data_IF_573866637044
#
_entry.id   IF_573866637044
#
_cell.length_a   1.000
_cell.length_b   1.000
_cell.length_c   1.000
_cell.angle_alpha   90.00
_cell.angle_beta   90.00
_cell.angle_gamma   90.00
#
_symmetry.space_group_name_H-M   'P 1'
#
loop_
_entity.id
_entity.type
_entity.pdbx_description
1 polymer ?
#
# COMPACT_ATOMS: atom_id res chain seq x y z
N UNK A 1 13.67 -29.29 -53.93
CA UNK A 1 14.79 -28.70 -52.99
C UNK A 1 14.18 -27.39 -51.70
N UNK A 2 13.24 -27.35 -51.76
CA UNK A 2 12.33 -26.31 -50.46
C UNK A 2 12.08 -27.08 -49.71
N UNK A 3 12.07 -28.89 -49.47
CA UNK A 3 11.33 -29.19 -48.25
C UNK A 3 12.04 -29.52 -47.11
N UNK A 4 13.73 -29.22 -47.57
CA UNK A 4 14.54 -29.56 -46.79
C UNK A 4 15.70 -28.59 -45.91
N UNK A 5 14.99 -27.12 -46.26
CA UNK A 5 15.76 -26.00 -45.99
C UNK A 5 14.19 -25.28 -44.93
N UNK A 6 13.22 -25.89 -44.95
CA UNK A 6 12.33 -25.95 -43.84
C UNK A 6 12.76 -26.82 -42.14
N UNK A 7 13.03 -28.18 -42.30
CA UNK A 7 13.58 -29.02 -41.27
C UNK A 7 14.70 -28.11 -40.43
N UNK A 8 15.57 -28.07 -40.85
CA UNK A 8 16.90 -27.41 -40.43
C UNK A 8 16.71 -26.07 -39.72
N UNK A 9 15.85 -25.25 -40.07
CA UNK A 9 15.26 -24.44 -39.66
C UNK A 9 14.58 -24.17 -38.33
N UNK A 10 14.06 -24.92 -38.51
CA UNK A 10 12.48 -25.44 -36.97
C UNK A 10 13.89 -26.03 -36.06
N UNK A 11 14.64 -26.94 -36.06
CA UNK A 11 15.41 -27.52 -35.60
C UNK A 11 16.47 -26.56 -34.68
N UNK A 12 17.04 -25.14 -35.71
CA UNK A 12 17.47 -23.92 -34.89
C UNK A 12 16.95 -23.26 -33.95
N UNK A 13 15.71 -22.71 -34.25
CA UNK A 13 14.79 -22.11 -33.90
C UNK A 13 14.48 -22.64 -32.30
N UNK A 14 14.65 -23.91 -32.76
CA UNK A 14 13.83 -24.85 -31.55
C UNK A 14 15.50 -25.12 -30.19
N UNK A 15 16.12 -24.90 -30.85
CA UNK A 15 17.73 -24.85 -29.85
C UNK A 15 18.07 -23.51 -29.53
N UNK A 16 17.83 -22.91 -29.93
CA UNK A 16 17.66 -20.81 -29.55
C UNK A 16 17.06 -21.06 -28.47
N UNK A 17 15.53 -20.98 -28.67
CA UNK A 17 14.54 -21.11 -27.30
C UNK A 17 15.11 -21.67 -26.24
N UNK A 18 15.40 -22.90 -26.21
CA UNK A 18 15.50 -23.72 -25.17
C UNK A 18 16.70 -23.01 -24.73
N UNK A 19 17.70 -22.56 -25.40
CA UNK A 19 19.29 -21.99 -24.55
C UNK A 19 18.99 -20.79 -23.82
N UNK A 20 18.13 -19.61 -24.64
CA UNK A 20 17.71 -18.41 -23.73
C UNK A 20 16.76 -18.61 -22.74
N UNK A 21 15.87 -19.37 -22.86
CA UNK A 21 14.71 -19.48 -22.03
C UNK A 21 14.99 -20.00 -20.81
N UNK A 22 16.02 -20.70 -20.54
CA UNK A 22 16.68 -21.68 -19.05
C UNK A 22 17.39 -20.08 -18.71
N UNK A 23 18.16 -19.08 -19.11
CA UNK A 23 18.44 -18.36 -18.87
C UNK A 23 17.76 -16.63 -18.39
N UNK A 24 16.79 -17.01 -18.70
CA UNK A 24 15.82 -15.52 -18.49
C UNK A 24 15.00 -16.04 -17.16
N UNK A 25 14.81 -17.88 -17.29
CA UNK A 25 13.76 -18.23 -16.15
C UNK A 25 14.54 -18.18 -14.84
N UNK A 26 16.12 -18.25 -15.09
CA UNK A 26 17.07 -18.33 -13.76
C UNK A 26 17.30 -16.55 -13.43
N UNK A 27 17.09 -15.87 -14.56
CA UNK A 27 17.31 -14.28 -14.02
C UNK A 27 15.66 -13.78 -13.31
N UNK A 28 14.57 -14.42 -13.73
CA UNK A 28 13.33 -14.81 -12.91
C UNK A 28 13.16 -14.75 -11.44
N UNK A 29 13.67 -15.66 -11.49
CA UNK A 29 13.99 -16.39 -9.90
C UNK A 29 14.77 -15.98 -9.54
N UNK A 30 15.96 -15.60 -9.28
CA UNK A 30 16.47 -14.28 -8.81
C UNK A 30 15.93 -13.39 -8.65
N UNK A 31 15.09 -12.11 -9.19
CA UNK A 31 14.39 -11.22 -8.86
C UNK A 31 13.57 -11.86 -8.14
N UNK A 32 12.73 -12.87 -8.32
CA UNK A 32 11.71 -13.33 -7.30
C UNK A 32 12.33 -13.82 -5.81
N UNK A 33 13.63 -13.97 -5.92
CA UNK A 33 14.28 -14.73 -4.62
C UNK A 33 14.07 -13.17 -3.80
N UNK A 34 14.77 -12.11 -4.47
CA UNK A 34 15.18 -10.61 -4.00
C UNK A 34 13.59 -10.14 -3.46
N UNK A 35 12.56 -10.58 -4.33
CA UNK A 35 10.94 -10.20 -3.64
C UNK A 35 10.38 -10.97 -2.68
N UNK A 36 11.07 -12.21 -2.16
CA UNK A 36 11.09 -12.67 -0.84
C UNK A 36 10.47 -12.06 0.64
N UNK A 37 11.73 -11.20 1.06
CA UNK A 37 11.62 -10.36 2.14
C UNK A 37 11.00 -8.95 2.18
N UNK A 38 10.06 -8.88 0.98
CA UNK A 38 9.18 -8.10 0.62
C UNK A 38 7.67 -7.95 0.98
N UNK A 39 7.66 -9.68 0.62
CA UNK A 39 6.50 -10.36 1.09
C UNK A 39 6.57 -11.21 2.38
N UNK A 40 7.58 -11.42 2.75
CA UNK A 40 8.03 -11.49 4.42
C UNK A 40 7.12 -10.23 5.25
N UNK A 41 7.73 -8.86 5.01
CA UNK A 41 6.66 -7.84 5.08
C UNK A 41 5.37 -8.05 5.20
N UNK A 42 5.05 -8.10 4.04
CA UNK A 42 3.48 -8.40 3.80
C UNK A 42 2.78 -9.50 4.92
N UNK A 43 3.21 -10.44 5.53
CA UNK A 43 2.41 -11.09 6.48
C UNK A 43 2.11 -10.59 7.42
N UNK A 44 1.13 -9.60 7.68
CA UNK A 44 0.74 -8.80 9.11
C UNK A 44 0.65 -10.25 9.83
N UNK A 45 1.71 -9.87 11.01
CA UNK A 45 1.44 -10.71 12.41
C UNK A 45 0.00 -10.30 13.38
N UNK A 46 -0.78 -10.24 12.95
CA UNK A 46 -1.71 -10.28 14.04
C UNK A 46 -1.86 -11.89 14.43
N UNK A 47 -2.04 -12.13 16.00
CA UNK A 47 -2.12 -13.24 16.76
C UNK A 47 -2.84 -14.02 16.54
N UNK A 48 -2.79 -15.19 16.17
CA UNK A 48 -3.44 -16.78 15.71
C UNK A 48 -4.71 -16.46 17.10
N UNK A 49 -5.60 -16.17 17.41
CA UNK A 49 -6.72 -17.18 18.02
C UNK A 49 -7.50 -17.25 17.50
N UNK A 50 -8.03 -18.24 17.12
CA UNK A 50 -9.32 -18.07 16.57
C UNK A 50 -9.26 -18.92 14.63
N UNK A 51 -9.33 -20.25 14.47
CA UNK A 51 -9.47 -20.13 13.09
C UNK A 51 -10.99 -20.25 12.62
N UNK A 52 -11.24 -19.46 11.90
CA UNK A 52 -12.21 -19.76 10.77
C UNK A 52 -11.87 -18.82 9.15
N UNK A 53 -10.82 -19.62 8.69
CA UNK A 53 -10.35 -18.82 7.24
C UNK A 53 -11.96 -19.06 6.04
N UNK A 54 -12.70 -18.23 6.14
CA UNK A 54 -14.01 -17.91 5.59
C UNK A 54 -14.95 -17.06 5.91
N UNK A 55 -14.62 -16.58 6.82
CA UNK A 55 -15.95 -15.04 6.77
C UNK A 55 -15.19 -13.82 6.72
N UNK A 56 -16.38 -13.28 6.05
CA UNK A 56 -16.64 -11.47 5.58
C UNK A 56 -15.42 -11.13 6.87
N UNK A 57 -15.29 -10.98 7.64
CA UNK A 57 -14.70 -10.77 8.80
C UNK A 57 -13.37 -10.59 8.37
N UNK A 58 -12.57 -12.14 8.00
CA UNK A 58 -11.10 -11.89 7.26
C UNK A 58 -10.85 -11.27 6.28
N UNK A 59 -11.82 -11.45 5.39
CA UNK A 59 -11.78 -10.64 4.48
C UNK A 59 -11.68 -8.90 4.47
N UNK A 60 -12.14 -8.50 5.85
CA UNK A 60 -12.67 -6.89 5.89
C UNK A 60 -10.99 -6.50 7.12
N UNK A 61 -10.52 -7.76 7.73
CA UNK A 61 -9.53 -7.63 8.53
C UNK A 61 -8.21 -7.52 7.28
N UNK A 62 -8.09 -8.19 6.23
CA UNK A 62 -7.26 -8.26 5.02
C UNK A 62 -7.30 -7.27 4.64
N UNK A 63 -8.29 -6.23 4.09
CA UNK A 63 -8.69 -4.95 3.83
C UNK A 63 -8.23 -4.10 4.55
N UNK A 64 -8.64 -4.02 5.77
CA UNK A 64 -8.43 -3.22 6.64
C UNK A 64 -6.95 -2.91 6.89
N UNK A 65 -6.08 -4.22 6.90
CA UNK A 65 -4.61 -3.96 6.86
C UNK A 65 -4.06 -3.59 5.80
N UNK A 66 -4.60 -3.95 4.49
CA UNK A 66 -3.65 -3.00 3.14
C UNK A 66 -3.94 -1.52 3.41
N UNK A 67 -5.15 -1.82 3.53
CA UNK A 67 -5.81 0.41 3.88
C UNK A 67 -4.72 0.81 4.70
N UNK A 68 -4.92 0.22 5.73
CA UNK A 68 -3.68 0.95 6.81
C UNK A 68 -2.59 1.20 6.45
N UNK A 69 -1.78 0.28 5.80
CA UNK A 69 -0.16 0.18 4.90
C UNK A 69 -0.28 1.03 3.97
N UNK A 70 -1.21 1.10 3.25
CA UNK A 70 -0.80 2.65 1.60
C UNK A 70 -0.95 3.37 2.12
N UNK A 71 -2.08 4.10 3.29
CA UNK A 71 -2.62 5.45 4.28
C UNK A 71 -1.26 6.34 3.80
N UNK A 72 0.03 5.45 5.10
CA UNK A 72 1.54 6.66 5.00
C UNK A 72 2.58 6.71 4.00
N UNK A 73 2.19 5.62 3.14
CA UNK A 73 2.82 6.05 1.73
C UNK A 73 2.11 6.98 1.18
N UNK A 74 0.77 7.19 0.80
CA UNK A 74 -0.16 7.76 0.01
C UNK A 74 0.32 9.46 0.96
N UNK A 75 0.44 9.53 2.09
CA UNK A 75 0.52 10.98 3.33
C UNK A 75 2.47 11.12 2.86
N UNK A 76 3.21 10.21 2.89
CA UNK A 76 4.31 10.28 2.21
C UNK A 76 4.41 10.90 0.81
N UNK A 77 3.97 10.20 -0.28
CA UNK A 77 4.17 11.19 -1.08
C UNK A 77 3.39 12.52 -1.69
N UNK A 78 1.72 12.17 -0.89
CA UNK A 78 1.69 14.14 -0.65
C UNK A 78 2.90 14.96 -0.27
N UNK A 79 2.86 14.56 1.08
CA UNK A 79 4.35 15.75 1.30
C UNK A 79 5.69 15.94 0.01
N UNK A 80 5.72 15.17 -0.60
CA UNK A 80 6.92 14.85 -1.47
C UNK A 80 6.23 15.95 -2.28
N UNK A 81 5.33 15.70 -3.36
CA UNK A 81 4.12 16.59 -3.90
C UNK A 81 4.84 18.22 -3.78
N UNK A 82 4.28 18.60 -1.66
CA UNK A 82 4.50 19.66 -1.37
C UNK A 82 5.83 20.33 -1.59
N UNK A 83 6.99 19.45 -0.77
CA UNK A 83 8.32 20.26 -1.06
C UNK A 83 8.68 20.45 -2.57
N UNK A 84 7.92 19.51 -3.50
CA UNK A 84 8.24 19.83 -4.91
C UNK A 84 7.91 20.94 -5.59
N UNK A 85 6.54 21.43 -4.82
CA UNK A 85 6.11 22.91 -5.39
C UNK A 85 6.71 23.80 -4.74
N UNK A 86 7.52 23.65 -3.99
CA UNK A 86 7.86 24.65 -3.02
C UNK A 86 9.45 25.34 -3.60
N UNK A 87 10.45 23.92 -3.76
CA UNK A 87 11.40 24.22 -4.43
C UNK A 87 11.25 24.81 -5.75
N UNK A 88 10.33 24.28 -7.04
CA UNK A 88 9.75 24.74 -7.90
C UNK A 88 9.60 26.28 -7.96
N UNK A 89 8.74 26.63 -7.04
CA UNK A 89 8.64 28.07 -6.74
C UNK A 89 10.20 28.78 -6.40
N UNK A 90 10.86 28.75 -5.76
CA UNK A 90 11.99 29.01 -4.99
C UNK A 90 12.39 28.97 -6.31
N UNK A 91 12.79 28.13 -7.54
CA UNK A 91 13.71 28.17 -8.60
C UNK A 91 13.12 28.88 -9.51
N UNK A 92 11.64 29.27 -9.56
CA UNK A 92 10.59 30.27 -10.71
C UNK A 92 11.21 31.40 -10.48
N UNK A 93 11.73 31.78 -9.21
CA UNK A 93 12.71 33.04 -8.91
C UNK A 93 11.83 34.55 -9.46
N UNK A 94 11.78 35.12 -10.60
CA UNK A 94 11.18 36.31 -10.82
C UNK A 94 10.49 36.07 -12.03
N UNK A 95 10.56 34.99 -12.42
CA UNK A 95 9.74 34.49 -13.63
C UNK A 95 7.96 34.35 -13.95
N UNK A 96 7.38 35.52 -13.53
CA UNK A 96 5.90 35.26 -13.49
C UNK A 96 5.48 33.94 -13.54
N UNK A 97 5.47 33.13 -15.05
CA UNK A 97 4.72 32.14 -15.65
C UNK A 97 4.48 30.78 -14.66
N UNK A 98 6.73 30.98 -14.92
CA UNK A 98 6.43 29.83 -13.79
C UNK A 98 6.46 29.53 -11.94
N UNK A 99 6.16 30.88 -11.96
CA UNK A 99 5.85 31.22 -9.91
C UNK A 99 4.01 31.06 -9.75
N UNK A 100 3.50 31.25 -11.40
CA UNK A 100 1.84 30.89 -11.11
C UNK A 100 1.92 29.02 -11.74
N UNK A 101 2.68 28.87 -12.33
CA UNK A 101 2.80 27.14 -12.42
C UNK A 101 3.10 26.84 -10.77
N UNK A 102 4.15 26.76 -10.56
CA UNK A 102 4.58 26.18 -9.16
C UNK A 102 3.27 27.05 -7.52
N UNK A 103 2.90 28.17 -8.08
CA UNK A 103 1.88 27.79 -7.17
C UNK A 103 0.70 27.26 -7.37
N UNK A 104 -0.03 27.22 -7.95
CA UNK A 104 -0.59 25.70 -8.74
C UNK A 104 -0.23 24.47 -8.34
N UNK A 105 1.23 24.28 -7.97
CA UNK A 105 1.18 22.71 -7.41
C UNK A 105 1.07 22.73 -6.14
N UNK A 106 1.70 24.20 -5.47
CA UNK A 106 1.85 24.17 -3.72
C UNK A 106 0.10 24.43 -3.25
N UNK A 107 -0.64 24.80 -4.22
CA UNK A 107 -2.12 24.90 -3.51
C UNK A 107 -2.81 22.94 -3.47
N UNK A 108 -2.65 22.76 -4.97
CA UNK A 108 -3.12 21.43 -4.65
C UNK A 108 -2.38 20.14 -3.98
N UNK A 109 -1.10 20.27 -3.86
CA UNK A 109 -0.71 19.90 -2.52
C UNK A 109 -1.33 19.92 -1.12
N UNK A 110 -1.40 21.29 -0.54
CA UNK A 110 -1.93 21.80 0.21
C UNK A 110 -3.89 21.68 0.25
N UNK A 111 -4.56 21.35 -0.67
CA UNK A 111 -5.70 20.56 -1.04
C UNK A 111 -5.38 18.78 -0.80
N UNK A 112 -4.56 18.02 -1.01
CA UNK A 112 -4.21 16.87 -0.85
C UNK A 112 -4.05 16.83 0.42
N UNK A 113 -2.99 17.25 1.30
CA UNK A 113 -3.02 16.69 2.84
C UNK A 113 -4.07 17.28 3.47
N UNK A 114 -5.11 18.32 3.27
CA UNK A 114 -6.39 19.02 3.90
C UNK A 114 -7.54 17.87 3.57
N UNK A 115 -7.77 17.38 2.69
CA UNK A 115 -8.47 16.34 2.61
C UNK A 115 -8.12 14.97 3.49
N UNK A 116 -7.18 14.61 3.59
CA UNK A 116 -6.18 13.24 4.23
C UNK A 116 -6.61 13.67 5.44
N UNK A 117 -6.42 15.05 6.17
CA UNK A 117 -6.56 15.01 7.70
C UNK A 117 -7.53 15.15 8.32
N UNK A 118 -8.54 15.69 7.33
CA UNK A 118 -9.92 16.22 7.08
C UNK A 118 -10.54 14.98 7.59
N UNK A 119 -10.27 13.41 6.27
CA UNK A 119 -10.81 11.97 6.59
C UNK A 119 -10.72 11.55 7.98
N UNK A 120 -9.54 11.82 8.51
CA UNK A 120 -9.10 11.19 9.88
C UNK A 120 -9.54 11.83 10.98
N UNK A 121 -9.58 13.20 10.98
CA UNK A 121 -10.19 13.82 11.81
C UNK A 121 -11.36 13.82 12.39
N UNK A 122 -12.15 13.80 10.97
CA UNK A 122 -13.99 13.12 10.93
C UNK A 122 -14.18 11.61 11.80
N UNK A 123 -12.97 11.00 11.11
CA UNK A 123 -13.17 9.53 11.73
C UNK A 123 -13.00 9.45 12.93
N UNK A 124 -11.70 9.87 13.40
CA UNK A 124 -11.25 10.11 15.38
C UNK A 124 -12.69 10.55 16.01
N UNK A 125 -13.53 11.50 15.35
CA UNK A 125 -14.44 12.25 16.10
C UNK A 125 -15.50 11.71 16.07
N UNK A 126 -15.80 10.51 15.54
CA UNK A 126 -16.76 9.84 14.71
C UNK A 126 -16.70 8.46 16.10
N UNK A 127 -15.09 8.12 15.72
CA UNK A 127 -15.21 6.57 16.74
C UNK A 127 -15.11 7.23 18.12
N UNK A 128 -14.44 7.98 18.53
CA UNK A 128 -14.67 8.80 20.36
C UNK A 128 -15.94 9.23 20.94
N UNK A 129 -16.96 9.07 19.64
CA UNK A 129 -18.11 9.60 20.72
C UNK A 129 -18.72 8.38 20.38
N UNK A 130 -18.74 7.17 19.11
CA UNK A 130 -19.71 6.10 19.59
C UNK A 130 -19.24 5.11 20.21
N UNK A 131 -17.36 5.54 20.53
CA UNK A 131 -16.82 3.82 21.59
C UNK A 131 -17.05 4.66 22.90
N UNK A 132 -18.01 5.76 23.28
CA UNK A 132 -17.89 6.23 24.40
C UNK A 132 -19.68 5.27 24.94
N UNK A 133 -19.89 4.96 24.29
CA UNK A 133 -21.10 3.91 24.99
C UNK A 133 -21.21 2.66 25.50
N UNK A 134 -19.79 2.14 25.54
CA UNK A 134 -19.88 1.10 25.64
C UNK A 134 -19.12 0.15 27.16
N UNK A 135 -18.22 1.48 27.24
CA UNK A 135 -17.17 1.79 28.87
C UNK A 135 -18.09 1.31 30.00
N UNK A 136 -19.41 1.33 29.97
CA UNK A 136 -20.26 1.69 31.54
C UNK A 136 -20.79 0.15 31.97
N UNK A 137 -21.03 -0.92 31.28
CA UNK A 137 -21.52 -1.81 31.73
C UNK A 137 -20.53 -3.08 32.25
N UNK A 138 -19.78 -3.41 31.90
CA UNK A 138 -18.19 -4.61 32.28
C UNK A 138 -17.90 -4.05 33.80
N UNK A 139 -17.70 -3.07 33.98
CA UNK A 139 -17.10 -2.12 35.53
C UNK A 139 -17.93 -2.23 36.72
N UNK A 140 -19.28 -2.30 36.41
CA UNK A 140 -20.46 -2.40 37.20
C UNK A 140 -20.82 -3.95 38.07
N UNK A 141 -20.79 -4.57 36.89
CA UNK A 141 -21.35 -6.66 37.05
C UNK A 141 -19.62 -6.84 37.67
N UNK A 142 -18.30 -6.91 37.10
CA UNK A 142 -17.46 -7.35 37.92
C UNK A 142 -17.14 -7.04 38.79
N UNK A 143 -17.64 -5.76 39.90
CA UNK A 143 -17.21 -5.40 41.16
C UNK A 143 -18.26 -5.93 41.51
N UNK A 144 -19.48 -5.78 41.25
CA UNK A 144 -20.89 -6.75 42.33
C UNK A 144 -20.24 -8.17 42.34
N UNK A 145 -19.63 -8.62 41.50
CA UNK A 145 -19.48 -10.20 41.66
C UNK A 145 -18.18 -10.51 42.63
N UNK A 146 -17.18 -9.90 42.82
CA UNK A 146 -15.99 -9.98 43.97
C UNK A 146 -16.56 -9.87 45.19
N UNK A 147 -17.39 -8.94 45.44
CA UNK A 147 -18.59 -8.59 46.86
C UNK A 147 -19.32 -9.43 46.90
N UNK A 148 -19.66 -10.65 46.34
CA UNK A 148 -21.01 -12.03 46.32
C UNK A 148 -20.32 -13.49 46.70
N UNK A 149 -18.21 -13.59 47.06
CA UNK A 149 -18.24 -14.69 47.76
C UNK A 149 -16.92 -14.45 48.37
#
# INVERSE_FOLDING_TARGET
MNFLIQGKRKVVFMSLIKSNMKKILATFASFAVLMVPVLALAQVNEGVVGREAGTISDLMKGLNGLINDIVPFIVGFAVLVVIFGILSFIVAGADEEKRKSARSYIVWGIVGIFLMLSIWGLVAILANTFAFSQSGKDDIFQGARENLF
#
